data_IF_271289762955
#
_entry.id   IF_271289762955
#
_cell.length_a   1.000
_cell.length_b   1.000
_cell.length_c   1.000
_cell.angle_alpha   90.00
_cell.angle_beta   90.00
_cell.angle_gamma   90.00
#
_symmetry.space_group_name_H-M   'P 1'
#
loop_
_entity.id
_entity.type
_entity.pdbx_description
1 polymer ?
#
# COMPACT_ATOMS: atom_id res chain seq x y z
N UNK A 1 -15.17 3.55 38.90
CA UNK A 1 -14.88 3.85 37.48
C UNK A 1 -14.14 2.40 36.66
N UNK A 2 -14.95 1.71 36.30
CA UNK A 2 -13.98 0.32 35.64
C UNK A 2 -13.70 0.44 34.20
N UNK A 3 -12.30 0.88 34.05
CA UNK A 3 -11.66 0.79 32.86
C UNK A 3 -12.35 -0.70 32.14
N UNK A 4 -12.87 -0.24 31.28
CA UNK A 4 -13.30 -1.50 29.83
C UNK A 4 -12.42 -0.99 28.86
N UNK A 5 -11.69 -2.09 29.25
CA UNK A 5 -10.22 -2.68 28.43
C UNK A 5 -10.99 -3.60 27.55
N UNK A 6 -11.14 -2.74 26.33
CA UNK A 6 -11.75 -3.60 25.03
C UNK A 6 -10.48 -4.42 24.55
N UNK A 7 -10.40 -5.63 24.69
CA UNK A 7 -9.90 -6.62 24.51
C UNK A 7 -10.23 -6.93 23.07
N UNK A 8 -9.92 -6.90 21.85
CA UNK A 8 -9.87 -7.72 20.74
C UNK A 8 -10.55 -9.04 20.69
N UNK A 9 -11.85 -9.13 20.59
CA UNK A 9 -12.77 -10.85 20.67
C UNK A 9 -11.52 -11.74 19.71
N UNK A 10 -10.70 -11.96 19.06
CA UNK A 10 -9.73 -12.27 18.04
C UNK A 10 -8.91 -13.68 18.89
N UNK A 11 -9.31 -14.56 18.57
CA UNK A 11 -8.85 -15.89 18.66
C UNK A 11 -7.02 -15.81 18.35
N UNK A 12 -6.25 -15.58 18.83
CA UNK A 12 -4.76 -15.28 18.68
C UNK A 12 -3.61 -15.95 17.85
N UNK A 13 -4.37 -16.94 17.58
CA UNK A 13 -3.84 -18.21 16.75
C UNK A 13 -4.39 -18.39 15.11
N UNK A 14 -5.73 -18.09 15.20
CA UNK A 14 -5.96 -17.94 13.54
C UNK A 14 -6.63 -17.09 13.02
N UNK A 15 -5.55 -15.69 13.57
CA UNK A 15 -6.33 -14.67 12.73
C UNK A 15 -5.36 -13.33 12.85
N UNK A 16 -3.89 -14.13 13.73
CA UNK A 16 -2.72 -13.30 13.32
C UNK A 16 -2.06 -12.88 11.62
N UNK A 17 -2.45 -13.50 11.11
CA UNK A 17 -2.07 -12.89 9.60
C UNK A 17 -3.21 -12.61 8.99
N UNK A 18 -4.34 -12.32 9.16
CA UNK A 18 -5.62 -11.06 9.03
C UNK A 18 -5.51 -9.54 9.63
N UNK A 19 -4.50 -9.76 10.55
CA UNK A 19 -4.15 -8.38 11.39
C UNK A 19 -3.07 -7.44 10.68
N UNK A 20 -2.53 -7.78 9.89
CA UNK A 20 -1.60 -7.05 9.32
C UNK A 20 -1.76 -6.23 7.47
N UNK A 21 -1.82 -5.63 7.35
CA UNK A 21 -1.90 -5.11 6.00
C UNK A 21 -1.10 -5.87 4.94
N UNK A 22 0.43 -6.16 5.53
CA UNK A 22 0.97 -6.70 4.48
C UNK A 22 0.94 -8.68 3.98
N UNK A 23 -0.47 -8.95 4.90
CA UNK A 23 -0.76 -10.32 5.05
C UNK A 23 -1.21 -10.91 3.49
N UNK A 24 -2.22 -9.28 3.03
CA UNK A 24 -2.88 -9.59 1.88
C UNK A 24 -4.04 -10.86 1.54
N UNK A 25 -4.92 -10.86 2.73
CA UNK A 25 -5.37 -12.31 2.66
C UNK A 25 -6.12 -12.48 1.30
N UNK A 26 -6.69 -11.94 0.62
CA UNK A 26 -7.23 -11.29 -0.62
C UNK A 26 -6.59 -11.47 -2.23
N UNK A 27 -5.15 -11.15 -2.27
CA UNK A 27 -4.25 -11.01 -2.95
C UNK A 27 -4.69 -12.04 -4.68
N UNK A 28 -4.95 -13.13 -4.13
CA UNK A 28 -5.60 -14.11 -5.52
C UNK A 28 -7.34 -14.04 -5.87
N UNK A 29 -7.54 -13.09 -4.92
CA UNK A 29 -9.38 -12.93 -5.24
C UNK A 29 -9.42 -12.07 -6.74
N UNK A 30 -10.11 -12.25 -7.67
CA UNK A 30 -10.44 -11.34 -8.99
C UNK A 30 -11.43 -9.75 -8.29
N UNK A 31 -11.29 -9.30 -9.04
CA UNK A 31 -12.43 -8.26 -8.80
C UNK A 31 -13.38 -7.86 -8.74
N UNK A 32 -13.90 -8.91 -8.68
CA UNK A 32 -15.36 -8.85 -8.88
C UNK A 32 -15.62 -9.66 -7.16
N UNK A 33 -14.75 -10.84 -6.74
CA UNK A 33 -14.79 -11.27 -5.84
C UNK A 33 -14.28 -10.45 -4.44
N UNK A 34 -13.67 -9.36 -5.44
CA UNK A 34 -13.13 -8.20 -4.03
C UNK A 34 -14.49 -7.47 -3.94
N UNK A 35 -14.92 -7.15 -4.52
CA UNK A 35 -16.23 -6.46 -4.53
C UNK A 35 -17.35 -7.58 -3.95
N UNK A 36 -17.65 -8.24 -3.78
CA UNK A 36 -18.80 -9.15 -3.32
C UNK A 36 -18.03 -9.23 -1.76
N UNK A 37 -16.88 -9.73 -1.55
CA UNK A 37 -16.47 -9.61 0.08
C UNK A 37 -16.32 -8.23 0.40
N UNK A 38 -16.50 -7.25 -0.07
CA UNK A 38 -16.54 -6.19 0.55
C UNK A 38 -17.92 -5.83 1.40
N UNK A 39 -18.70 -5.94 0.27
CA UNK A 39 -20.68 -5.91 0.48
C UNK A 39 -20.68 -6.86 1.85
N UNK A 40 -20.17 -7.99 1.65
CA UNK A 40 -20.70 -9.21 2.68
C UNK A 40 -19.97 -8.44 3.87
N UNK A 41 -18.76 -7.67 3.61
CA UNK A 41 -17.96 -7.52 4.89
C UNK A 41 -18.70 -6.10 5.74
N UNK A 42 -19.42 -5.15 4.97
CA UNK A 42 -20.30 -4.11 5.02
C UNK A 42 -21.55 -4.81 5.77
N UNK A 43 -22.52 -6.16 4.90
CA UNK A 43 -23.16 -6.49 5.96
C UNK A 43 -23.30 -6.77 7.65
N UNK A 44 -21.84 -7.73 7.32
CA UNK A 44 -21.53 -8.41 8.57
C UNK A 44 -21.41 -7.40 9.79
N UNK A 45 -20.79 -6.17 9.39
CA UNK A 45 -20.25 -5.11 10.06
C UNK A 45 -19.01 -5.63 10.49
N UNK A 46 -18.37 -6.29 9.50
CA UNK A 46 -16.42 -7.07 9.58
C UNK A 46 -15.40 -6.14 8.93
N UNK A 47 -15.08 -5.01 9.62
CA UNK A 47 -14.34 -4.23 9.64
C UNK A 47 -13.15 -4.31 8.97
N UNK A 48 -12.58 -5.93 9.73
CA UNK A 48 -11.54 -5.97 9.47
C UNK A 48 -11.29 -6.71 7.81
N UNK A 49 -12.30 -7.57 7.59
CA UNK A 49 -12.35 -8.16 6.20
C UNK A 49 -12.23 -6.90 5.26
N UNK A 50 -13.77 -5.86 5.26
CA UNK A 50 -13.56 -4.83 4.82
C UNK A 50 -12.54 -4.02 4.65
N UNK A 51 -11.22 -3.90 5.51
CA UNK A 51 -9.95 -3.35 5.49
C UNK A 51 -8.99 -3.90 4.75
N UNK A 52 -8.72 -5.25 4.57
CA UNK A 52 -8.22 -5.85 3.40
C UNK A 52 -9.19 -5.92 2.20
N UNK A 53 -10.02 -5.75 1.91
CA UNK A 53 -10.74 -5.38 0.61
C UNK A 53 -9.90 -4.20 0.04
N UNK A 54 -10.29 -3.44 0.53
CA UNK A 54 -9.81 -1.74 0.59
C UNK A 54 -8.40 -1.71 0.21
N UNK A 55 -7.49 -2.38 1.40
CA UNK A 55 -6.29 -2.34 0.54
C UNK A 55 -5.69 -3.09 -0.11
N UNK A 56 -6.29 -4.51 -0.37
CA UNK A 56 -5.92 -5.21 -1.55
C UNK A 56 -6.54 -4.21 -3.29
N UNK A 57 -8.01 -3.78 -3.25
CA UNK A 57 -8.16 -2.70 -4.51
C UNK A 57 -6.96 -1.18 -4.37
N UNK A 58 -6.61 -1.02 -3.23
CA UNK A 58 -5.61 0.17 -3.43
C UNK A 58 -4.29 -0.06 -3.43
N UNK A 59 -3.81 -1.58 -3.41
CA UNK A 59 -2.25 -1.92 -4.00
C UNK A 59 -2.81 -2.41 -5.49
N UNK A 60 -3.81 -2.29 -5.74
CA UNK A 60 -4.04 -2.68 -7.15
C UNK A 60 -4.20 -1.39 -7.93
N UNK A 61 -4.21 -0.40 -7.31
CA UNK A 61 -4.11 0.69 -7.97
C UNK A 61 -5.45 1.52 -8.29
N UNK A 62 -6.35 0.99 -7.58
CA UNK A 62 -7.71 1.97 -7.47
C UNK A 62 -7.69 3.17 -7.20
N UNK A 63 -8.93 4.48 -8.19
CA UNK A 63 -8.50 5.51 -7.80
C UNK A 63 -9.15 6.03 -6.61
N UNK A 64 -8.20 6.88 -6.04
CA UNK A 64 -8.77 7.32 -4.51
C UNK A 64 -9.69 7.73 -4.66
N UNK A 65 -10.85 8.39 -4.98
CA UNK A 65 -11.72 8.61 -4.82
C UNK A 65 -12.85 7.57 -4.62
N UNK A 66 -12.83 6.61 -5.21
CA UNK A 66 -13.31 4.80 -4.91
C UNK A 66 -12.78 4.06 -3.40
N UNK A 67 -11.81 4.56 -3.74
CA UNK A 67 -10.64 4.04 -2.20
C UNK A 67 -11.56 5.15 -0.86
N UNK A 68 -11.40 6.24 -0.95
CA UNK A 68 -12.19 7.43 0.01
C UNK A 68 -13.68 6.91 0.31
N UNK A 69 -14.54 6.54 -0.92
CA UNK A 69 -16.09 6.24 -0.74
C UNK A 69 -15.90 5.06 0.04
N UNK A 70 -15.51 3.84 -0.52
CA UNK A 70 -14.86 2.44 0.41
C UNK A 70 -15.25 2.67 2.12
N UNK A 71 -13.93 3.16 2.06
CA UNK A 71 -13.45 3.91 3.45
C UNK A 71 -14.21 4.46 4.16
N UNK A 72 -15.49 5.30 3.75
CA UNK A 72 -16.61 6.40 4.46
C UNK A 72 -17.59 5.18 4.25
N UNK A 73 -18.01 4.06 3.51
CA UNK A 73 -19.34 3.21 4.08
C UNK A 73 -18.62 1.93 4.74
N UNK A 74 -17.28 1.64 4.78
CA UNK A 74 -17.01 0.98 5.90
C UNK A 74 -17.13 1.60 7.68
N UNK A 75 -16.41 2.92 7.40
CA UNK A 75 -16.35 3.38 8.58
C UNK A 75 -17.91 3.72 9.43
N UNK A 76 -18.85 3.80 8.08
CA UNK A 76 -20.07 4.10 8.72
C UNK A 76 -21.16 2.50 9.24
N UNK A 77 -20.56 1.33 8.77
CA UNK A 77 -20.97 -0.12 9.23
C UNK A 77 -20.25 -0.58 9.86
N UNK A 78 -19.05 -0.50 10.27
CA UNK A 78 -18.32 -1.28 10.82
C UNK A 78 -16.91 -0.97 11.69
N UNK A 79 -17.08 0.94 11.98
CA UNK A 79 -16.16 1.17 12.70
C UNK A 79 -15.38 0.46 13.85
N UNK A 80 -16.14 -0.23 14.45
CA UNK A 80 -15.85 -0.50 16.24
C UNK A 80 -15.00 -1.82 15.66
N UNK A 81 -14.96 -2.85 14.46
CA UNK A 81 -13.85 -3.90 14.26
C UNK A 81 -12.69 -3.34 12.72
N UNK A 82 -12.66 -2.12 12.48
CA UNK A 82 -11.93 -1.50 11.42
C UNK A 82 -10.24 -1.51 12.40
N UNK A 83 -9.40 -2.03 11.92
CA UNK A 83 -7.82 -2.67 11.94
C UNK A 83 -7.46 -0.63 12.07
N UNK A 84 -6.26 -0.74 13.59
CA UNK A 84 -5.33 0.45 13.54
C UNK A 84 -4.70 0.67 12.05
N UNK A 85 -4.16 -0.02 11.39
CA UNK A 85 -3.54 0.35 9.73
C UNK A 85 -4.54 0.94 9.22
N UNK A 86 -5.86 0.97 9.48
CA UNK A 86 -6.97 1.81 8.15
C UNK A 86 -7.35 2.47 8.77
N UNK A 87 -7.85 3.78 7.90
CA UNK A 87 -6.96 4.26 6.64
C UNK A 87 -5.60 4.20 6.99
N UNK A 88 -4.82 4.60 5.59
CA UNK A 88 -3.17 4.57 5.49
C UNK A 88 -2.77 5.90 5.51
N UNK A 89 -4.26 6.87 6.49
CA UNK A 89 -3.43 8.06 6.94
C UNK A 89 -2.84 8.09 8.05
N UNK A 90 -2.45 7.51 8.60
CA UNK A 90 -0.94 7.22 10.00
C UNK A 90 0.38 7.52 8.80
N UNK A 91 0.62 7.50 7.77
CA UNK A 91 1.40 8.37 6.57
C UNK A 91 1.72 9.28 6.47
N UNK A 92 1.84 10.49 7.35
CA UNK A 92 1.76 11.46 7.72
C UNK A 92 2.27 12.57 6.64
N UNK A 93 3.29 11.71 5.44
CA UNK A 93 4.10 12.72 4.31
C UNK A 93 3.44 12.02 3.24
N UNK A 94 2.23 11.33 3.36
CA UNK A 94 1.51 10.52 1.92
C UNK A 94 1.44 11.82 0.81
N UNK A 95 0.79 12.99 1.63
CA UNK A 95 0.59 14.22 0.60
C UNK A 95 1.34 14.53 0.06
N UNK A 96 2.49 14.82 0.72
CA UNK A 96 3.88 15.20 0.10
C UNK A 96 3.98 14.28 -1.18
N UNK A 97 4.30 12.91 -1.05
CA UNK A 97 4.85 11.62 -1.95
C UNK A 97 3.74 12.08 -3.12
N UNK A 98 2.42 12.68 -3.17
CA UNK A 98 1.86 12.71 -4.18
C UNK A 98 1.64 13.75 -5.17
N UNK A 99 2.36 15.26 -4.33
CA UNK A 99 2.52 16.74 -4.63
C UNK A 99 4.15 16.13 -5.40
N UNK A 100 5.15 15.55 -5.32
CA UNK A 100 6.30 15.07 -5.57
C UNK A 100 6.09 14.13 -6.93
N UNK A 101 5.55 13.43 -6.54
CA UNK A 101 5.36 12.05 -8.20
C UNK A 101 4.53 13.18 -9.25
N UNK A 102 3.38 14.07 -8.77
CA UNK A 102 2.82 14.44 -9.69
C UNK A 102 3.41 15.79 -10.75
N UNK A 103 4.87 15.91 -10.33
CA UNK A 103 5.80 16.68 -11.28
C UNK A 103 6.36 15.80 -12.35
N UNK A 104 6.24 14.16 -12.15
CA UNK A 104 6.91 13.41 -13.03
C UNK A 104 5.52 13.12 -14.79
N UNK A 105 5.84 12.84 -15.27
CA UNK A 105 5.08 13.04 -16.26
C UNK A 105 5.65 11.80 -17.50
N UNK A 106 5.12 10.53 -18.19
CA UNK A 106 5.69 9.97 -19.12
C UNK A 106 4.43 9.31 -20.06
N UNK A 107 5.16 9.19 -20.80
CA UNK A 107 3.82 8.96 -22.33
C UNK A 107 3.55 7.31 -21.84
N UNK A 108 2.41 6.82 -21.49
CA UNK A 108 1.88 5.39 -21.53
C UNK A 108 2.51 4.65 -23.21
N UNK A 109 3.67 4.17 -23.45
CA UNK A 109 4.13 3.17 -24.53
C UNK A 109 4.99 2.41 -23.86
N UNK A 110 4.61 1.67 -22.89
CA UNK A 110 5.64 0.49 -22.80
C UNK A 110 5.00 -0.46 -22.10
N UNK A 111 5.90 -1.25 -21.36
CA UNK A 111 5.54 -1.94 -20.10
C UNK A 111 6.03 -1.88 -18.79
N UNK A 112 7.23 -0.89 -18.52
CA UNK A 112 8.00 -0.88 -17.20
C UNK A 112 6.53 0.27 -16.08
N UNK A 113 6.67 0.01 -15.23
CA UNK A 113 5.41 0.26 -14.08
C UNK A 113 7.01 1.07 -12.86
N UNK A 114 6.23 2.48 -12.81
CA UNK A 114 7.38 2.99 -11.76
C UNK A 114 6.81 2.78 -10.36
N UNK A 115 6.71 2.21 -8.86
CA UNK A 115 6.37 2.05 -8.25
C UNK A 115 6.68 2.59 -6.59
N UNK A 116 5.86 2.29 -5.79
CA UNK A 116 6.63 2.95 -4.33
C UNK A 116 5.90 1.61 -3.33
N UNK A 117 7.20 1.58 -2.38
CA UNK A 117 6.83 0.78 -1.41
C UNK A 117 7.14 1.08 0.14
N UNK A 118 6.24 1.16 1.18
CA UNK A 118 6.21 1.54 2.51
C UNK A 118 7.10 0.54 3.00
N UNK A 119 8.55 1.01 3.94
CA UNK A 119 9.19 0.66 4.73
C UNK A 119 8.36 0.91 6.19
N UNK A 120 9.29 -0.52 6.75
CA UNK A 120 8.66 -0.21 8.32
C UNK A 120 10.17 0.22 9.21
N UNK A 121 10.06 1.39 9.69
CA UNK A 121 11.44 1.53 10.73
C UNK A 121 11.36 1.57 11.93
N UNK A 122 10.29 1.34 12.31
CA UNK A 122 9.46 1.22 13.78
C UNK A 122 10.57 0.65 15.01
N UNK A 123 11.43 -0.07 14.47
CA UNK A 123 12.59 -0.21 15.52
C UNK A 123 14.12 0.76 15.23
N UNK A 124 13.53 1.78 14.80
CA UNK A 124 14.91 2.89 15.08
C UNK A 124 14.08 4.39 15.52
N UNK A 125 14.78 5.36 15.73
CA UNK A 125 14.81 6.57 16.51
C UNK A 125 14.43 6.96 14.91
N UNK A 126 13.22 8.36 14.66
CA UNK A 126 13.15 8.98 13.71
C UNK A 126 11.56 8.65 13.13
N UNK A 127 11.38 9.14 12.17
CA UNK A 127 10.17 8.48 11.00
C UNK A 127 10.01 7.30 11.15
N UNK A 128 9.47 6.61 11.62
CA UNK A 128 8.74 5.12 11.26
C UNK A 128 8.68 4.66 9.95
N UNK A 129 8.59 5.26 9.00
CA UNK A 129 8.39 4.69 7.66
C UNK A 129 9.34 5.31 7.00
N UNK A 130 9.87 4.49 6.00
CA UNK A 130 10.38 5.03 4.54
C UNK A 130 9.71 4.31 3.17
N UNK A 131 10.77 4.87 2.40
CA UNK A 131 9.88 4.26 0.80
C UNK A 131 10.81 3.51 0.10
N UNK A 132 10.55 2.55 -0.72
CA UNK A 132 11.49 2.22 -1.80
C UNK A 132 11.15 2.60 -2.68
N UNK A 133 11.58 3.02 -3.96
CA UNK A 133 11.45 3.74 -5.09
C UNK A 133 12.13 2.46 -6.18
N UNK A 134 11.30 2.10 -7.51
CA UNK A 134 11.46 0.84 -8.48
C UNK A 134 10.67 1.18 -9.54
N UNK A 135 11.46 0.39 -10.80
CA UNK A 135 10.79 0.11 -11.39
C UNK A 135 10.46 -1.57 -11.87
N UNK A 136 9.74 -1.52 -12.96
CA UNK A 136 9.67 -3.13 -13.19
C UNK A 136 8.32 -3.29 -14.30
N UNK A 137 8.98 -4.15 -15.10
CA UNK A 137 7.46 -4.90 -15.90
C UNK A 137 6.76 -5.10 -15.10
N UNK A 138 6.71 -6.17 -14.06
CA UNK A 138 5.25 -6.40 -13.42
C UNK A 138 4.42 -5.69 -12.98
N UNK A 139 3.31 -5.53 -12.71
CA UNK A 139 2.44 -4.43 -11.40
C UNK A 139 3.25 -4.31 -10.40
N UNK A 140 3.17 -2.86 -9.81
CA UNK A 140 3.33 -2.96 -8.57
C UNK A 140 3.49 -4.34 -7.73
N UNK A 141 2.03 -4.34 -7.60
CA UNK A 141 1.54 -5.60 -6.47
C UNK A 141 2.54 -6.84 -6.78
N UNK A 142 2.59 -7.45 -7.94
CA UNK A 142 3.33 -8.57 -8.52
C UNK A 142 4.84 -8.31 -7.88
N UNK A 143 5.24 -7.36 -8.32
CA UNK A 143 6.75 -7.11 -8.23
C UNK A 143 6.90 -6.85 -6.57
N UNK A 144 5.79 -6.76 -5.94
CA UNK A 144 5.98 -6.59 -4.08
C UNK A 144 5.71 -8.08 -3.76
N UNK A 145 4.95 -8.93 -4.59
CA UNK A 145 4.99 -10.36 -3.99
C UNK A 145 6.37 -11.15 -4.38
N UNK A 146 6.73 -10.81 -5.38
CA UNK A 146 8.24 -10.88 -5.61
C UNK A 146 9.20 -10.48 -4.63
N UNK A 147 9.30 -9.43 -4.22
CA UNK A 147 9.85 -9.15 -3.10
C UNK A 147 9.94 -9.51 -1.98
N UNK A 148 9.01 -10.34 -1.75
CA UNK A 148 8.66 -10.69 -0.56
C UNK A 148 8.46 -12.31 -0.65
N UNK A 149 8.58 -12.87 -1.59
CA UNK A 149 9.01 -14.45 -2.05
C UNK A 149 10.97 -14.14 -2.29
N UNK A 150 11.69 -13.17 -1.83
CA UNK A 150 13.08 -13.09 -2.25
C UNK A 150 13.43 -13.39 -3.90
N UNK A 151 12.68 -13.13 -4.80
CA UNK A 151 12.61 -13.67 -5.86
C UNK A 151 13.62 -12.14 -6.64
N UNK A 152 14.65 -12.01 -6.72
CA UNK A 152 15.49 -10.52 -7.30
C UNK A 152 15.16 -9.51 -6.61
N UNK A 153 15.23 -10.09 -4.80
CA UNK A 153 14.32 -9.00 -4.11
C UNK A 153 15.55 -7.64 -3.60
N UNK A 154 14.97 -6.63 -3.50
CA UNK A 154 15.99 -5.49 -2.94
C UNK A 154 15.97 -5.98 -1.39
N UNK A 155 16.82 -5.91 -0.91
CA UNK A 155 17.16 -6.33 0.30
C UNK A 155 15.94 -5.56 1.60
N UNK A 156 16.27 -4.25 1.38
CA UNK A 156 15.46 -3.67 2.23
C UNK A 156 13.90 -3.81 2.11
N UNK A 157 13.15 -3.64 0.89
CA UNK A 157 11.63 -4.55 0.68
C UNK A 157 11.88 -5.56 1.10
N UNK A 158 12.49 -6.41 0.88
CA UNK A 158 12.33 -7.92 1.86
C UNK A 158 12.29 -7.53 3.13
N UNK A 159 13.24 -7.46 3.87
CA UNK A 159 13.16 -7.37 5.16
C UNK A 159 12.01 -6.18 6.02
N UNK A 160 11.98 -4.80 5.58
CA UNK A 160 10.62 -3.45 5.77
C UNK A 160 9.57 -3.73 4.90
N UNK A 161 9.23 -4.30 4.04
CA UNK A 161 8.26 -3.81 2.96
C UNK A 161 7.18 -4.25 3.47
N UNK A 162 6.32 -3.45 3.78
CA UNK A 162 4.54 -3.53 4.51
C UNK A 162 3.95 -3.36 3.17
N UNK A 163 4.06 -2.38 2.22
CA UNK A 163 2.68 -2.38 1.03
C UNK A 163 3.18 -1.08 0.26
N UNK A 164 2.64 -1.73 -0.83
CA UNK A 164 2.91 -1.12 -2.36
C UNK A 164 1.66 0.37 -2.20
N UNK A 165 2.66 1.87 -2.44
CA UNK A 165 2.07 3.07 -2.27
C UNK A 165 1.40 3.27 -3.58
N UNK A 166 0.81 2.52 -4.59
CA UNK A 166 0.04 2.30 -5.87
C UNK A 166 -0.37 4.04 -6.41
N UNK A 167 -1.24 4.59 -5.57
CA UNK A 167 -2.12 5.89 -5.49
C UNK A 167 -1.41 6.82 -6.12
N UNK A 168 -0.13 7.17 -5.79
CA UNK A 168 0.98 8.38 -6.26
C UNK A 168 1.40 8.08 -7.93
N UNK A 169 1.67 6.67 -7.75
CA UNK A 169 2.39 6.34 -8.84
C UNK A 169 1.52 5.94 -10.41
N UNK A 170 0.04 5.83 -10.39
CA UNK A 170 -1.07 5.50 -11.35
C UNK A 170 -0.59 6.18 -12.87
N UNK A 171 0.06 7.11 -12.99
CA UNK A 171 -0.09 7.87 -13.94
C UNK A 171 1.59 7.15 -14.17
N UNK A 172 2.15 6.38 -14.05
CA UNK A 172 3.87 6.42 -14.40
C UNK A 172 3.61 4.88 -14.52
N UNK A 173 2.44 4.23 -15.04
CA UNK A 173 2.47 2.81 -15.23
C UNK A 173 2.71 2.59 -17.11
N UNK A 174 3.10 1.47 -17.44
CA UNK A 174 2.79 1.34 -19.36
C UNK A 174 3.79 2.23 -19.81
N UNK A 175 5.10 2.31 -18.88
CA UNK A 175 5.72 3.79 -19.80
C UNK A 175 7.14 2.91 -20.45
N UNK A 176 8.07 3.47 -21.31
CA UNK A 176 9.07 3.18 -21.79
C UNK A 176 10.21 2.92 -20.82
N UNK A 177 10.81 1.69 -21.43
CA UNK A 177 12.12 1.28 -20.20
C UNK A 177 12.92 2.03 -19.85
N UNK A 178 13.77 3.19 -20.74
CA UNK A 178 14.89 3.76 -20.84
C UNK A 178 13.84 5.00 -19.97
N UNK A 179 12.86 5.24 -19.84
CA UNK A 179 12.05 6.45 -19.49
C UNK A 179 11.88 6.06 -17.79
N UNK A 180 11.47 5.03 -17.56
CA UNK A 180 10.87 4.52 -16.27
C UNK A 180 12.86 4.26 -15.24
N UNK A 181 13.57 4.03 -15.78
CA UNK A 181 14.98 3.99 -14.98
C UNK A 181 15.29 5.37 -15.02
N UNK A 182 15.14 6.69 -15.81
CA UNK A 182 15.46 7.62 -15.60
C UNK A 182 14.34 8.40 -14.42
N UNK A 183 13.23 8.52 -14.47
CA UNK A 183 12.17 8.49 -13.34
C UNK A 183 12.77 7.40 -12.08
N UNK A 184 13.07 6.62 -12.00
CA UNK A 184 13.25 6.01 -11.11
C UNK A 184 14.33 7.00 -10.44
N UNK A 185 15.36 7.09 -10.95
CA UNK A 185 16.26 7.70 -9.83
C UNK A 185 15.83 9.33 -9.63
N UNK A 186 15.45 9.97 -10.95
CA UNK A 186 15.19 11.25 -10.53
C UNK A 186 14.09 11.26 -9.29
N UNK A 187 13.01 10.31 -9.41
CA UNK A 187 12.33 10.19 -8.10
C UNK A 187 12.63 9.89 -6.66
N UNK A 188 13.56 9.02 -6.72
CA UNK A 188 14.38 8.70 -5.34
C UNK A 188 14.99 10.20 -5.00
N UNK A 189 15.28 10.68 -5.78
CA UNK A 189 16.32 11.79 -5.59
C UNK A 189 15.30 12.79 -4.89
N UNK A 190 14.36 13.13 -5.76
CA UNK A 190 13.21 14.34 -5.58
C UNK A 190 12.89 14.07 -4.03
N UNK A 191 12.20 12.85 -3.97
CA UNK A 191 11.43 12.43 -2.79
C UNK A 191 12.66 12.43 -1.48
N UNK A 192 13.69 12.42 -1.52
CA UNK A 192 14.82 12.11 -0.85
C UNK A 192 15.23 13.89 -0.28
N UNK A 193 15.12 14.78 -1.58
CA UNK A 193 15.36 16.10 -1.19
C UNK A 193 14.11 16.66 -0.74
N UNK A 194 12.86 16.05 -0.45
CA UNK A 194 11.81 16.40 0.00
C UNK A 194 11.56 15.87 1.84
N UNK A 195 12.92 15.35 2.20
CA UNK A 195 13.38 15.04 3.25
C UNK A 195 12.89 13.66 3.73
N UNK A 196 12.41 12.68 3.22
CA UNK A 196 11.70 11.46 2.91
C UNK A 196 12.82 10.76 3.48
N UNK A 197 12.94 9.39 3.89
CA UNK A 197 14.07 8.30 3.79
C UNK A 197 13.23 7.42 2.81
N UNK A 198 14.53 7.54 1.72
CA UNK A 198 14.49 6.93 0.54
C UNK A 198 15.27 5.62 -0.17
N UNK A 199 15.05 4.39 -0.01
CA UNK A 199 15.68 3.80 -0.44
C UNK A 199 15.50 3.05 -2.03
N UNK A 200 16.16 2.80 -3.00
CA UNK A 200 16.35 2.36 -4.25
C UNK A 200 16.86 3.45 -5.24
N UNK A 201 16.30 3.53 -6.63
CA UNK A 201 16.74 4.72 -7.56
C UNK A 201 18.25 4.02 -8.32
N UNK A 202 18.22 3.11 -8.57
CA UNK A 202 19.61 2.45 -8.94
C UNK A 202 19.38 1.85 -10.36
#
# INVERSE_FOLDING_TARGET
MQNCQLTPRFSKVANCDLERPSTRPFRSASETELVGRFEEALALGDGLAGAHCIHERWMRGEYPARIEAALEELWKRAAKTIPDWLPMRYITWLPLVYEVTAQFTAAARGRSNIYLILLDYSDRRGDPHGLYVGMSAYSPAQRFDQHKAGIRAAGSVLKRGIEVLTGPTLHLQHIKRSEAARIEVALAEALSDAGLNVQGGH
#
